data_IF_787998018228
#
_entry.id   IF_787998018228
#
_cell.length_a   1.000
_cell.length_b   1.000
_cell.length_c   1.000
_cell.angle_alpha   90.00
_cell.angle_beta   90.00
_cell.angle_gamma   90.00
#
_symmetry.space_group_name_H-M   'P 1'
#
loop_
_entity.id
_entity.type
_entity.pdbx_description
1 polymer ?
#
# COMPACT_ATOMS: atom_id res chain seq x y z
N UNK A 1 14.61 -6.55 21.78
CA UNK A 1 15.28 -5.87 20.84
C UNK A 1 14.53 -6.12 19.32
N UNK A 2 13.32 -4.73 19.51
CA UNK A 2 12.22 -5.25 18.34
C UNK A 2 12.80 -3.89 17.48
N UNK A 3 12.69 -2.50 17.95
CA UNK A 3 12.70 -1.20 17.38
C UNK A 3 13.50 -1.39 16.03
N UNK A 4 13.97 -1.50 15.09
CA UNK A 4 14.76 -1.27 14.07
C UNK A 4 14.07 -2.31 12.74
N UNK A 5 13.39 -3.13 13.04
CA UNK A 5 12.67 -4.07 12.70
C UNK A 5 11.01 -3.63 11.70
N UNK A 6 10.42 -3.13 13.60
CA UNK A 6 9.28 -2.35 13.40
C UNK A 6 9.55 -0.81 12.73
N UNK A 7 10.33 0.00 12.86
CA UNK A 7 10.54 0.53 12.14
C UNK A 7 10.58 0.99 10.72
N UNK A 8 11.46 -0.33 9.89
CA UNK A 8 11.28 -0.55 8.63
C UNK A 8 9.82 -0.53 8.08
N UNK A 9 9.20 -1.59 8.95
CA UNK A 9 7.83 -2.14 8.87
C UNK A 9 6.76 -1.24 8.59
N UNK A 10 6.96 -0.27 9.53
CA UNK A 10 6.25 1.21 9.65
C UNK A 10 6.37 1.72 8.70
N UNK A 11 7.79 2.42 8.04
CA UNK A 11 8.18 2.96 7.01
C UNK A 11 7.29 2.38 5.79
N UNK A 12 7.68 1.29 5.49
CA UNK A 12 7.44 0.47 4.17
C UNK A 12 5.51 0.90 4.17
N UNK A 13 4.90 1.01 5.21
CA UNK A 13 4.24 0.88 5.66
C UNK A 13 3.05 2.23 5.08
N UNK A 14 4.04 3.56 5.95
CA UNK A 14 3.85 4.46 5.55
C UNK A 14 3.72 4.65 3.90
N UNK A 15 4.85 4.05 3.11
CA UNK A 15 4.92 4.46 1.78
C UNK A 15 3.80 3.55 0.80
N UNK A 16 3.27 2.59 1.62
CA UNK A 16 2.27 1.79 0.59
C UNK A 16 0.69 2.64 0.64
N UNK A 17 0.56 3.22 1.99
CA UNK A 17 -0.64 3.89 2.03
C UNK A 17 -0.39 5.55 1.23
N UNK A 18 0.83 5.68 0.95
CA UNK A 18 0.83 7.50 0.19
C UNK A 18 0.33 6.64 -1.04
N UNK A 19 1.14 5.77 -1.90
CA UNK A 19 1.09 4.88 -3.31
C UNK A 19 -0.68 4.91 -3.37
N UNK A 20 -0.83 4.36 -2.20
CA UNK A 20 -2.58 3.77 -2.32
C UNK A 20 -3.57 5.39 -2.34
N UNK A 21 -3.36 6.25 -1.46
CA UNK A 21 -3.60 7.19 -1.71
C UNK A 21 -3.51 8.05 -3.21
N UNK A 22 -2.56 8.23 -3.69
CA UNK A 22 -2.26 8.87 -4.96
C UNK A 22 -2.90 7.85 -6.01
N UNK A 23 -2.51 6.24 -5.99
CA UNK A 23 -3.48 5.85 -7.04
C UNK A 23 -4.81 6.14 -7.09
N UNK A 24 -5.65 6.14 -5.88
CA UNK A 24 -7.22 6.43 -5.64
C UNK A 24 -7.65 7.83 -6.42
N UNK A 25 -6.24 8.68 -5.71
CA UNK A 25 -7.20 10.42 -6.39
C UNK A 25 -7.11 10.56 -8.00
N UNK A 26 -5.83 9.54 -8.27
CA UNK A 26 -5.46 9.89 -10.30
C UNK A 26 -6.63 8.77 -10.90
N UNK A 27 -7.39 7.96 -9.62
CA UNK A 27 -8.39 7.03 -10.76
C UNK A 27 -9.64 7.58 -11.55
N UNK A 28 -10.01 8.77 -10.43
CA UNK A 28 -11.13 9.25 -11.27
C UNK A 28 -11.18 10.15 -12.86
N UNK A 29 -9.66 10.65 -13.09
CA UNK A 29 -9.01 11.17 -14.19
C UNK A 29 -9.09 10.08 -15.14
N UNK A 30 -8.41 8.86 -14.75
CA UNK A 30 -8.60 7.53 -15.80
C UNK A 30 -9.24 7.37 -17.01
N UNK A 31 -8.50 6.99 -18.17
CA UNK A 31 -9.60 6.48 -19.07
C UNK A 31 -10.32 5.17 -18.43
N UNK A 32 -11.16 4.23 -19.25
CA UNK A 32 -12.01 2.97 -18.78
C UNK A 32 -10.59 2.03 -19.09
N UNK A 33 -9.61 2.03 -19.90
CA UNK A 33 -8.25 1.06 -20.07
C UNK A 33 -7.36 1.48 -18.86
N UNK A 34 -7.29 2.54 -18.25
CA UNK A 34 -6.33 3.14 -17.77
C UNK A 34 -7.12 2.64 -16.55
N UNK A 35 -7.93 2.84 -15.85
CA UNK A 35 -8.68 2.52 -14.75
C UNK A 35 -8.92 1.13 -13.91
N UNK A 36 -8.69 0.07 -14.98
CA UNK A 36 -8.66 -1.06 -14.73
C UNK A 36 -6.71 -1.52 -14.39
N UNK A 37 -5.80 -0.79 -15.16
CA UNK A 37 -4.53 -0.87 -14.89
C UNK A 37 -4.33 -0.35 -13.79
N UNK A 38 -4.54 1.14 -12.76
CA UNK A 38 -5.33 1.82 -11.42
C UNK A 38 -5.81 0.70 -10.49
N UNK A 39 -6.92 0.61 -10.82
CA UNK A 39 -7.15 -0.81 -9.73
C UNK A 39 -6.62 -1.93 -9.33
N UNK A 40 -5.71 -2.60 -10.66
CA UNK A 40 -4.83 -3.49 -10.17
C UNK A 40 -3.10 -2.92 -9.39
N UNK A 41 -2.56 -1.73 -9.47
CA UNK A 41 -1.76 -1.46 -8.74
C UNK A 41 -2.37 -1.07 -7.15
N UNK A 42 -4.15 -0.88 -7.34
CA UNK A 42 -4.55 0.44 -5.68
C UNK A 42 -4.49 -1.34 -5.18
N UNK A 43 -5.29 -2.53 -5.72
CA UNK A 43 -4.95 -4.01 -5.19
C UNK A 43 -3.84 -4.63 -4.44
N UNK A 44 -2.82 -4.32 -5.45
CA UNK A 44 -1.50 -4.68 -5.20
C UNK A 44 -0.88 -4.09 -4.20
N UNK A 45 -1.50 -2.59 -3.70
CA UNK A 45 -0.93 -2.04 -2.34
C UNK A 45 -1.54 -2.03 -1.73
N UNK A 46 -3.05 -2.47 -1.26
CA UNK A 46 -3.90 -2.99 -0.20
C UNK A 46 -3.26 -4.20 0.20
N UNK A 47 -2.95 -5.11 -1.27
CA UNK A 47 -1.75 -6.35 -0.71
C UNK A 47 -0.54 -6.17 0.55
N UNK A 48 -0.06 -5.09 -0.16
CA UNK A 48 1.40 -5.46 0.58
C UNK A 48 0.74 -4.72 2.05
N UNK A 49 0.06 -3.76 1.72
CA UNK A 49 -0.50 -3.15 3.88
C UNK A 49 -0.93 -4.12 3.95
N UNK A 50 -1.95 -5.00 3.90
CA UNK A 50 -2.69 -6.36 5.05
C UNK A 50 -1.15 -6.67 5.48
N UNK A 51 -0.25 -7.33 4.55
CA UNK A 51 0.87 -8.31 4.77
C UNK A 51 1.63 -7.34 5.87
N UNK A 52 2.13 -6.31 5.48
CA UNK A 52 2.90 -5.62 6.68
C UNK A 52 2.42 -5.48 7.83
N UNK A 53 0.80 -5.14 7.96
CA UNK A 53 0.45 -5.27 9.27
C UNK A 53 0.48 -6.21 9.61
N UNK A 54 0.34 -7.68 9.46
CA UNK A 54 -0.10 -8.77 9.89
C UNK A 54 1.89 -8.83 10.69
N UNK A 55 2.72 -8.99 10.05
CA UNK A 55 4.54 -8.97 10.29
C UNK A 55 4.23 -8.17 11.64
N UNK A 56 3.50 -6.48 11.79
CA UNK A 56 3.53 -6.12 13.04
C UNK A 56 2.50 -6.52 13.79
N UNK A 57 1.70 -7.38 13.77
CA UNK A 57 1.09 -7.99 14.76
C UNK A 57 1.90 -9.22 15.32
N UNK A 58 3.05 -9.73 14.31
CA UNK A 58 3.31 -11.01 15.30
C UNK A 58 4.14 -10.68 16.77
N UNK A 59 4.07 -11.49 17.58
CA UNK A 59 4.66 -11.18 18.75
C UNK A 59 6.38 -11.56 18.74
#
# INVERSE_FOLDING_TARGET
MTNGKDNSLLHDLRSKCASLKSAAELYKDCSPAEKKEMLALMNAAAADITRLLAQLGQP
#
